data_IF_833933571081
#
_entry.id   IF_833933571081
#
_cell.length_a   1.000
_cell.length_b   1.000
_cell.length_c   1.000
_cell.angle_alpha   90.00
_cell.angle_beta   90.00
_cell.angle_gamma   90.00
#
_symmetry.space_group_name_H-M   'P 1'
#
loop_
_entity.id
_entity.type
_entity.pdbx_description
1 polymer ?
#
# COMPACT_ATOMS: atom_id res chain seq x y z
N UNK A 1 -35.23 7.34 -14.38
CA UNK A 1 -35.79 6.93 -12.99
C UNK A 1 -34.14 7.66 -12.09
N UNK A 2 -34.39 7.77 -10.85
CA UNK A 2 -34.08 9.84 -10.27
C UNK A 2 -32.95 9.59 -10.74
N UNK A 3 -32.30 11.50 -10.29
CA UNK A 3 -30.92 11.53 -10.46
C UNK A 3 -30.44 11.31 -9.37
N UNK A 4 -28.90 10.58 -8.87
CA UNK A 4 -28.22 11.48 -8.23
C UNK A 4 -27.38 12.39 -8.46
N UNK A 5 -28.10 13.48 -8.65
CA UNK A 5 -26.93 14.91 -8.47
C UNK A 5 -26.37 15.03 -7.49
N UNK A 6 -24.86 14.71 -7.65
CA UNK A 6 -23.86 15.36 -6.51
C UNK A 6 -24.00 16.61 -6.18
N UNK A 7 -24.81 16.80 -5.36
CA UNK A 7 -24.70 18.03 -3.99
C UNK A 7 -24.79 17.60 -2.70
N UNK A 8 -23.26 17.29 -2.62
CA UNK A 8 -23.13 17.65 -0.97
C UNK A 8 -23.58 18.92 -0.81
N UNK A 9 -24.01 19.27 0.58
CA UNK A 9 -24.71 20.03 1.27
C UNK A 9 -23.66 21.62 1.11
N UNK A 10 -22.99 21.67 0.24
CA UNK A 10 -21.79 22.84 0.59
C UNK A 10 -21.03 23.45 -0.59
N UNK A 11 -21.26 22.79 -2.05
CA UNK A 11 -20.58 23.02 -2.95
C UNK A 11 -19.18 22.44 -2.79
N UNK A 12 -19.19 21.13 -2.51
CA UNK A 12 -17.75 20.09 -2.36
C UNK A 12 -17.72 18.85 -2.93
N UNK A 13 -17.06 18.68 -3.63
CA UNK A 13 -16.88 17.62 -3.87
C UNK A 13 -16.28 16.25 -3.51
N UNK A 14 -16.63 15.28 -2.68
CA UNK A 14 -15.97 14.35 -1.75
C UNK A 14 -16.16 12.96 -2.35
N UNK A 15 -14.95 12.58 -1.96
CA UNK A 15 -14.02 11.38 -2.12
C UNK A 15 -13.41 10.51 -0.65
N UNK A 16 -13.82 11.86 0.18
CA UNK A 16 -13.28 10.98 1.60
C UNK A 16 -13.66 9.81 2.09
N UNK A 17 -13.19 9.43 3.05
CA UNK A 17 -13.36 7.95 3.69
C UNK A 17 -11.92 7.36 4.37
N UNK A 18 -12.63 6.31 4.96
CA UNK A 18 -11.57 5.81 5.81
C UNK A 18 -10.90 4.33 5.01
N UNK A 19 -9.41 4.71 5.11
CA UNK A 19 -8.71 3.11 4.13
C UNK A 19 -7.56 2.86 5.01
N UNK A 20 -7.60 1.72 5.23
CA UNK A 20 -6.69 0.82 6.96
C UNK A 20 -5.23 1.19 6.08
N UNK A 21 -4.48 1.22 4.63
CA UNK A 21 -3.45 1.36 4.52
C UNK A 21 -3.47 2.52 3.80
N UNK A 22 -2.10 2.91 3.81
CA UNK A 22 -1.71 3.98 3.01
C UNK A 22 -1.89 3.86 1.26
N UNK A 23 -2.95 4.53 0.83
CA UNK A 23 -3.13 4.45 -0.45
C UNK A 23 -2.49 5.70 -1.49
N UNK A 24 -2.07 5.54 -2.65
CA UNK A 24 -2.39 7.32 -3.54
C UNK A 24 -3.07 7.07 -4.31
N UNK A 25 -4.47 8.14 -4.11
CA UNK A 25 -5.91 7.71 -5.26
C UNK A 25 -6.13 8.71 -5.72
N UNK A 26 -6.07 8.27 -6.90
CA UNK A 26 -6.31 9.61 -7.83
C UNK A 26 -7.92 9.59 -8.91
N UNK A 27 -7.87 10.50 -9.18
CA UNK A 27 -9.87 10.91 -9.19
C UNK A 27 -9.62 12.15 -11.12
N UNK A 28 -10.12 11.58 -12.01
CA UNK A 28 -10.11 12.47 -13.43
C UNK A 28 -11.25 13.02 -13.27
N UNK A 29 -11.67 14.33 -13.55
CA UNK A 29 -13.14 15.11 -13.27
C UNK A 29 -12.79 15.91 -14.81
N UNK A 30 -13.89 16.36 -14.90
CA UNK A 30 -14.37 17.22 -16.18
C UNK A 30 -15.41 17.65 -16.37
N UNK A 31 -15.46 19.26 -16.65
CA UNK A 31 -16.09 20.41 -16.53
C UNK A 31 -15.94 20.94 -17.28
N UNK A 32 -17.03 21.81 -18.43
CA UNK A 32 -17.09 22.84 -19.71
C UNK A 32 -17.41 23.84 -19.05
N UNK A 33 -16.81 24.90 -19.27
CA UNK A 33 -16.97 26.31 -18.69
C UNK A 33 -17.05 27.00 -20.40
N UNK A 34 -18.33 27.96 -19.88
CA UNK A 34 -19.01 28.44 -21.00
C UNK A 34 -18.32 30.01 -20.80
N UNK A 35 -17.34 30.57 -21.17
CA UNK A 35 -17.24 32.71 -21.36
C UNK A 35 -17.80 32.87 -22.16
N UNK A 36 -18.24 34.27 -21.46
CA UNK A 36 -19.20 34.90 -22.89
C UNK A 36 -18.12 36.09 -23.48
N UNK A 37 -17.06 36.37 -22.98
CA UNK A 37 -15.94 36.43 -23.91
C UNK A 37 -14.46 35.76 -23.54
N UNK A 38 -13.64 35.95 -24.31
CA UNK A 38 -12.00 35.97 -23.97
C UNK A 38 -11.48 36.35 -23.13
N UNK A 39 -10.59 36.03 -22.11
CA UNK A 39 -10.19 37.00 -20.95
C UNK A 39 -9.70 36.01 -19.65
N UNK A 40 -9.23 36.30 -18.68
CA UNK A 40 -8.79 35.72 -17.59
C UNK A 40 -9.97 35.81 -16.66
N UNK A 41 -10.39 34.71 -15.63
CA UNK A 41 -11.43 34.47 -14.82
C UNK A 41 -10.85 33.85 -13.75
N UNK A 42 -11.32 34.33 -12.38
CA UNK A 42 -10.85 33.89 -11.34
C UNK A 42 -11.55 32.75 -10.35
N UNK A 43 -10.46 32.03 -9.93
CA UNK A 43 -11.06 31.02 -8.99
C UNK A 43 -10.57 30.64 -7.95
N UNK A 44 -11.38 30.44 -6.55
CA UNK A 44 -10.54 29.85 -5.67
C UNK A 44 -10.82 28.10 -5.97
N UNK A 45 -9.03 27.70 -5.44
CA UNK A 45 -9.40 26.13 -5.59
C UNK A 45 -8.81 25.46 -3.95
N UNK A 46 -10.14 24.73 -3.58
CA UNK A 46 -9.76 23.91 -2.50
C UNK A 46 -9.32 22.50 -2.11
N UNK A 47 -8.49 22.00 -1.68
CA UNK A 47 -8.15 20.66 -1.12
C UNK A 47 -7.28 19.87 -0.29
N UNK A 48 -7.34 18.97 0.12
CA UNK A 48 -6.10 18.34 0.80
C UNK A 48 -4.95 17.82 0.29
N UNK A 49 -4.98 17.45 -0.53
CA UNK A 49 -4.61 16.90 -1.36
C UNK A 49 -3.61 17.63 -2.82
N UNK A 50 -3.37 17.17 -3.80
CA UNK A 50 -3.28 17.89 -5.29
C UNK A 50 -4.62 18.10 -6.12
N UNK A 51 -4.44 19.09 -7.06
CA UNK A 51 -5.21 19.29 -7.83
C UNK A 51 -4.74 20.28 -9.00
N UNK A 52 -4.49 19.26 -10.28
CA UNK A 52 -4.23 20.28 -11.63
C UNK A 52 -4.99 20.09 -12.33
N UNK A 53 -5.10 21.45 -13.18
CA UNK A 53 -6.34 21.63 -13.96
C UNK A 53 -5.35 21.85 -15.68
N UNK A 54 -5.80 21.15 -16.68
CA UNK A 54 -5.64 21.92 -18.01
C UNK A 54 -6.97 22.65 -19.01
N UNK A 55 -6.25 22.65 -19.68
CA UNK A 55 -7.46 23.14 -21.33
C UNK A 55 -6.40 22.49 -22.36
N UNK A 56 -7.59 21.40 -23.05
CA UNK A 56 -6.97 21.09 -24.28
C UNK A 56 -5.16 20.76 -24.33
N UNK A 57 -5.23 19.67 -23.26
CA UNK A 57 -3.84 19.17 -23.00
C UNK A 57 -2.94 20.65 -22.55
N UNK A 58 -3.23 21.92 -22.62
CA UNK A 58 -2.06 23.03 -22.05
C UNK A 58 -2.17 22.89 -20.44
N UNK A 59 -1.41 22.93 -19.54
CA UNK A 59 -0.97 22.95 -18.48
C UNK A 59 -2.13 24.55 -17.64
N UNK A 60 -2.91 24.32 -17.28
CA UNK A 60 -3.22 25.88 -16.41
C UNK A 60 -2.56 26.16 -15.04
N UNK A 61 -3.17 24.86 -13.95
CA UNK A 61 -2.48 25.19 -12.84
C UNK A 61 -2.31 23.85 -12.15
N UNK A 62 -1.37 23.89 -11.35
CA UNK A 62 -1.10 23.21 -10.16
C UNK A 62 -0.47 23.52 -9.21
N UNK A 63 -1.49 22.40 -7.82
CA UNK A 63 -1.89 23.01 -6.53
C UNK A 63 -1.46 21.60 -5.86
N UNK A 64 -0.70 21.42 -5.30
CA UNK A 64 -0.19 20.19 -4.59
C UNK A 64 0.09 20.57 -2.80
N UNK A 65 -1.00 20.53 -2.64
CA UNK A 65 -0.24 20.82 -0.56
C UNK A 65 0.00 19.89 -0.04
N UNK A 66 -0.77 18.58 -0.20
CA UNK A 66 -0.78 17.58 0.49
C UNK A 66 -0.58 17.72 2.03
N UNK A 67 -2.05 18.55 2.68
CA UNK A 67 -2.14 18.47 4.32
C UNK A 67 -3.15 17.82 4.45
N UNK A 68 -2.75 16.75 5.44
CA UNK A 68 -3.65 15.29 5.70
C UNK A 68 -4.95 16.31 6.85
N UNK A 69 -5.84 15.87 6.13
CA UNK A 69 -7.82 16.52 6.88
C UNK A 69 -7.59 18.15 6.59
N UNK A 70 -6.93 18.69 5.77
CA UNK A 70 -7.26 20.26 6.43
C UNK A 70 -7.58 20.97 4.92
N UNK A 71 -8.07 21.86 4.70
CA UNK A 71 -8.50 22.15 3.35
C UNK A 71 -7.55 23.04 2.94
N UNK A 72 -6.67 23.37 2.05
CA UNK A 72 -5.70 24.17 1.85
C UNK A 72 -6.41 25.28 0.74
N UNK A 73 -6.07 26.26 0.23
CA UNK A 73 -6.77 26.86 -1.04
C UNK A 73 -5.77 27.88 -1.73
N UNK A 74 -6.33 27.79 -2.73
CA UNK A 74 -5.37 28.57 -3.49
C UNK A 74 -6.14 29.79 -4.81
N UNK A 75 -5.87 30.94 -5.05
CA UNK A 75 -6.43 31.49 -5.66
C UNK A 75 -5.85 31.55 -7.68
N UNK A 76 -6.38 31.22 -8.54
CA UNK A 76 -6.13 31.13 -9.96
C UNK A 76 -6.69 31.99 -10.80
N UNK A 77 -6.24 32.17 -11.71
CA UNK A 77 -6.29 33.05 -12.77
C UNK A 77 -6.09 32.04 -13.93
N UNK A 78 -7.86 31.70 -14.74
CA UNK A 78 -7.85 31.25 -15.88
C UNK A 78 -8.16 32.05 -17.00
N UNK A 79 -6.96 31.53 -18.11
CA UNK A 79 -7.63 32.07 -19.44
C UNK A 79 -8.69 31.47 -20.24
N UNK A 80 -9.50 32.15 -20.27
CA UNK A 80 -10.70 31.46 -21.13
C UNK A 80 -11.12 31.88 -22.65
N UNK A 81 -11.21 31.45 -23.83
CA UNK A 81 -11.89 31.46 -24.76
C UNK A 81 -12.91 31.75 -24.90
N UNK A 82 -13.67 33.04 -25.44
CA UNK A 82 -15.20 32.61 -25.25
C UNK A 82 -15.72 31.83 -26.52
N UNK A 83 -17.08 31.56 -25.62
CA UNK A 83 -17.78 30.48 -25.76
C UNK A 83 -17.24 28.58 -24.86
N UNK A 84 -17.10 27.85 -25.09
CA UNK A 84 -16.76 26.59 -25.11
C UNK A 84 -15.12 26.39 -24.20
N UNK A 85 -14.94 26.18 -22.99
CA UNK A 85 -13.57 25.62 -22.44
C UNK A 85 -13.76 24.49 -21.89
N UNK A 86 -12.72 23.50 -22.27
CA UNK A 86 -12.81 22.16 -21.49
C UNK A 86 -11.91 22.27 -20.30
N UNK A 87 -11.91 21.71 -19.27
CA UNK A 87 -11.39 21.47 -18.38
C UNK A 87 -11.38 20.23 -17.60
N UNK A 88 -10.07 19.70 -17.88
CA UNK A 88 -9.73 18.79 -17.00
C UNK A 88 -8.66 18.57 -16.01
N UNK A 89 -9.75 17.90 -14.93
CA UNK A 89 -8.79 18.05 -13.99
C UNK A 89 -8.42 16.73 -13.51
N UNK A 90 -7.36 16.85 -12.58
CA UNK A 90 -6.15 15.30 -11.86
C UNK A 90 -6.70 15.96 -10.40
N UNK A 91 -7.40 14.61 -9.48
CA UNK A 91 -7.37 14.92 -8.10
C UNK A 91 -6.38 14.23 -7.85
N UNK A 92 -5.43 14.01 -6.58
CA UNK A 92 -4.84 13.15 -6.38
C UNK A 92 -4.46 13.35 -4.83
N UNK A 93 -4.66 12.36 -4.13
CA UNK A 93 -4.48 12.07 -2.95
C UNK A 93 -3.46 11.42 -1.97
N UNK A 94 -3.32 11.57 -0.57
CA UNK A 94 -1.96 9.98 -0.03
C UNK A 94 -3.45 9.75 1.05
N UNK A 95 -3.82 8.70 1.04
CA UNK A 95 -5.16 8.24 2.02
C UNK A 95 -4.18 7.84 2.98
N UNK A 96 -4.57 7.74 4.24
CA UNK A 96 -3.80 7.17 5.46
C UNK A 96 -5.03 7.00 6.39
N UNK A 97 -5.64 6.27 6.90
CA UNK A 97 -6.96 5.84 7.81
C UNK A 97 -8.10 6.84 7.25
N UNK A 98 -8.45 7.24 8.16
CA UNK A 98 -9.73 8.82 7.94
C UNK A 98 -8.62 10.16 6.87
N UNK A 99 -9.27 10.16 5.79
CA UNK A 99 -8.56 10.55 4.66
C UNK A 99 -9.77 11.52 4.12
N UNK A 100 -9.73 12.83 4.06
CA UNK A 100 -10.62 14.19 3.34
C UNK A 100 -9.61 14.15 1.90
N UNK A 101 -10.68 13.58 0.73
CA UNK A 101 -10.53 13.96 -0.03
C UNK A 101 -11.58 14.46 -1.07
N UNK A 102 -11.07 15.65 -0.91
CA UNK A 102 -12.12 16.81 -1.02
C UNK A 102 -12.01 17.69 -2.81
N UNK A 103 -12.76 18.30 -3.32
CA UNK A 103 -12.42 19.61 -4.09
C UNK A 103 -13.06 20.54 -4.31
N UNK A 104 -12.87 21.73 -4.04
CA UNK A 104 -14.00 23.15 -4.40
C UNK A 104 -13.71 23.88 -5.23
N UNK A 105 -14.43 24.45 -6.38
CA UNK A 105 -13.78 25.30 -7.22
C UNK A 105 -14.61 26.47 -7.11
N UNK A 106 -14.27 27.50 -6.44
CA UNK A 106 -15.10 28.47 -6.54
C UNK A 106 -14.95 30.00 -7.32
N UNK A 107 -15.97 29.85 -8.54
CA UNK A 107 -15.88 31.04 -9.03
C UNK A 107 -15.65 32.17 -8.65
N UNK A 108 -15.11 33.86 -8.38
CA UNK A 108 -14.90 34.80 -7.78
C UNK A 108 -15.19 36.01 -8.17
N UNK A 109 -15.25 36.26 -9.82
CA UNK A 109 -15.58 37.38 -10.23
C UNK A 109 -17.50 37.60 -10.82
N UNK A 110 -17.56 38.85 -11.03
CA UNK A 110 -18.77 39.14 -11.25
C UNK A 110 -19.36 38.94 -12.33
N UNK A 111 -18.98 38.95 -13.17
CA UNK A 111 -19.45 38.49 -14.83
C UNK A 111 -19.89 36.85 -15.02
N UNK A 112 -20.79 36.57 -15.08
CA UNK A 112 -22.11 35.70 -15.37
C UNK A 112 -21.10 34.47 -16.36
N UNK A 113 -20.92 33.79 -15.35
CA UNK A 113 -19.91 32.56 -16.28
C UNK A 113 -21.19 30.74 -16.32
N UNK A 114 -20.70 30.36 -17.49
CA UNK A 114 -21.79 29.18 -17.27
C UNK A 114 -21.14 27.82 -17.47
N UNK A 115 -21.61 26.79 -16.64
CA UNK A 115 -20.63 25.94 -16.59
C UNK A 115 -21.80 24.17 -17.09
N UNK A 116 -21.41 23.35 -17.46
CA UNK A 116 -21.79 21.63 -18.27
C UNK A 116 -20.81 20.71 -17.55
N UNK A 117 -21.76 19.78 -16.95
CA UNK A 117 -20.73 18.60 -16.61
C UNK A 117 -21.26 17.37 -17.88
N UNK A 118 -20.56 16.74 -18.16
CA UNK A 118 -20.65 15.70 -19.48
C UNK A 118 -21.75 15.08 -19.09
N UNK A 119 -22.50 14.45 -19.62
CA UNK A 119 -23.19 13.08 -20.16
C UNK A 119 -22.83 12.13 -19.95
N UNK A 120 -22.09 11.43 -18.76
CA UNK A 120 -21.83 10.02 -18.06
C UNK A 120 -20.02 10.46 -18.66
N UNK A 121 -19.58 10.06 -17.44
CA UNK A 121 -18.39 9.37 -17.66
C UNK A 121 -18.36 7.50 -18.03
N UNK A 122 -17.72 7.40 -19.01
CA UNK A 122 -17.69 5.94 -19.34
C UNK A 122 -16.72 5.64 -17.93
N UNK A 123 -18.19 4.38 -17.94
CA UNK A 123 -17.22 4.24 -16.51
C UNK A 123 -16.09 3.21 -16.17
N UNK A 124 -15.26 4.32 -15.70
CA UNK A 124 -14.09 3.33 -14.98
C UNK A 124 -14.17 2.56 -14.24
N UNK A 125 -14.17 1.25 -14.52
CA UNK A 125 -14.26 -0.25 -13.54
C UNK A 125 -13.99 0.52 -12.26
N UNK A 126 -15.10 0.62 -11.38
CA UNK A 126 -14.90 0.70 -10.17
C UNK A 126 -13.74 -0.11 -9.40
N UNK A 127 -12.89 0.87 -8.54
CA UNK A 127 -11.87 0.27 -7.90
C UNK A 127 -12.13 -0.84 -7.46
N UNK A 128 -11.98 -1.96 -7.47
CA UNK A 128 -12.31 -3.18 -6.51
C UNK A 128 -12.63 -2.63 -5.41
N UNK A 129 -13.80 -2.58 -4.67
CA UNK A 129 -13.96 -2.17 -3.30
C UNK A 129 -13.30 -3.16 -2.55
N UNK A 130 -12.43 -3.00 -2.03
CA UNK A 130 -11.50 -3.87 -1.48
C UNK A 130 -12.22 -3.76 -0.05
N UNK A 131 -13.01 -5.02 0.14
CA UNK A 131 -13.64 -4.90 1.56
C UNK A 131 -12.78 -5.65 2.10
N UNK A 132 -12.04 -5.21 3.03
CA UNK A 132 -11.09 -5.22 4.45
C UNK A 132 -11.68 -6.79 4.52
N UNK A 133 -10.79 -8.17 4.52
CA UNK A 133 -10.99 -9.24 5.19
C UNK A 133 -11.72 -8.65 6.78
N UNK A 134 -12.47 -8.69 7.14
CA UNK A 134 -13.27 -8.36 8.68
C UNK A 134 -11.84 -8.58 9.25
N UNK A 135 -11.11 -7.28 10.41
CA UNK A 135 -10.23 -7.47 10.82
C UNK A 135 -10.06 -8.88 12.36
N UNK A 136 -9.18 -9.90 11.41
CA UNK A 136 -8.97 -10.68 11.74
C UNK A 136 -8.41 -10.19 13.09
N UNK A 137 -9.11 -10.16 14.38
CA UNK A 137 -8.32 -9.74 15.88
C UNK A 137 -7.21 -10.60 15.69
N UNK A 138 -6.44 -10.11 16.07
CA UNK A 138 -4.81 -10.53 16.15
C UNK A 138 -4.88 -11.88 17.16
N UNK A 139 -5.74 -12.79 17.02
CA UNK A 139 -5.73 -14.21 16.91
C UNK A 139 -4.52 -14.75 16.08
N UNK A 140 -3.15 -15.05 16.92
CA UNK A 140 -2.11 -15.50 16.61
C UNK A 140 -2.43 -16.36 15.51
N UNK A 141 -2.82 -16.15 14.45
CA UNK A 141 -2.39 -17.31 12.90
C UNK A 141 -1.24 -18.48 13.31
N UNK A 142 -1.34 -19.60 13.95
CA UNK A 142 -0.55 -20.39 14.38
C UNK A 142 -0.42 -21.28 13.15
N UNK A 143 -0.69 -20.90 12.19
CA UNK A 143 -0.51 -22.17 10.98
C UNK A 143 0.67 -22.64 10.67
N UNK A 144 1.85 -21.32 10.85
CA UNK A 144 3.18 -22.17 10.48
C UNK A 144 3.96 -22.92 11.49
N UNK A 145 3.75 -22.83 12.37
CA UNK A 145 4.07 -23.20 13.94
C UNK A 145 3.56 -24.78 13.88
N UNK A 146 2.25 -24.99 13.28
CA UNK A 146 1.94 -26.11 13.32
C UNK A 146 2.12 -26.86 12.50
N UNK A 147 2.48 -25.91 11.16
CA UNK A 147 3.18 -26.78 9.98
C UNK A 147 4.49 -27.20 10.40
N UNK A 148 5.44 -26.01 10.68
CA UNK A 148 6.75 -27.33 11.50
C UNK A 148 6.26 -28.24 12.46
N UNK A 149 5.53 -27.84 13.74
CA UNK A 149 5.23 -29.49 14.81
C UNK A 149 5.09 -31.10 13.75
N UNK A 150 3.66 -30.59 12.73
CA UNK A 150 3.89 -32.02 11.72
C UNK A 150 5.13 -32.48 10.97
N UNK A 151 5.79 -31.31 10.74
CA UNK A 151 6.62 -31.83 9.51
C UNK A 151 7.39 -32.40 10.51
N UNK A 152 7.98 -31.88 11.81
CA UNK A 152 8.78 -32.49 12.46
C UNK A 152 8.42 -33.94 13.08
N UNK A 153 7.06 -34.54 13.42
CA UNK A 153 6.74 -35.52 13.50
C UNK A 153 6.51 -36.38 12.46
N UNK A 154 6.91 -35.97 11.23
CA UNK A 154 6.67 -36.41 9.69
C UNK A 154 5.17 -37.27 9.65
N UNK A 155 4.24 -36.39 10.39
CA UNK A 155 2.25 -36.64 10.00
C UNK A 155 2.09 -35.53 9.28
N UNK A 156 2.59 -36.66 7.52
CA UNK A 156 2.42 -36.05 6.53
C UNK A 156 0.50 -36.47 6.18
N UNK A 157 -0.53 -35.85 6.26
CA UNK A 157 -1.82 -35.23 6.01
C UNK A 157 -2.22 -34.18 4.85
N UNK A 158 -3.40 -34.52 4.61
CA UNK A 158 -3.97 -33.28 3.83
C UNK A 158 -3.84 -31.79 4.12
N UNK A 159 -3.89 -31.69 5.71
CA UNK A 159 -3.56 -30.46 6.24
C UNK A 159 -2.61 -29.29 6.12
N UNK A 160 -1.51 -30.21 5.93
CA UNK A 160 0.08 -29.87 5.82
C UNK A 160 -0.55 -28.87 4.24
N UNK A 161 -0.81 -28.97 3.43
CA UNK A 161 -0.97 -28.30 2.58
C UNK A 161 -2.00 -26.74 2.38
N UNK A 162 -2.59 -27.14 2.85
CA UNK A 162 -3.62 -25.96 3.41
C UNK A 162 -2.94 -25.12 4.72
N UNK A 163 -2.27 -25.63 5.72
CA UNK A 163 -1.25 -25.05 6.10
C UNK A 163 0.44 -24.04 5.66
N UNK A 164 0.83 -24.90 4.64
CA UNK A 164 1.59 -23.92 4.02
C UNK A 164 1.24 -22.98 3.26
N UNK A 165 0.00 -23.16 2.35
CA UNK A 165 -0.71 -22.27 1.80
C UNK A 165 -1.45 -21.12 2.55
N UNK A 166 -1.83 -21.43 3.39
CA UNK A 166 -1.77 -20.12 4.37
C UNK A 166 -1.19 -19.35 4.78
N UNK A 167 0.21 -20.35 5.43
CA UNK A 167 1.27 -19.01 5.62
C UNK A 167 2.42 -18.59 4.32
N UNK A 168 2.03 -19.11 3.47
CA UNK A 168 2.80 -18.59 2.40
C UNK A 168 1.53 -17.47 1.71
N UNK A 169 0.38 -17.77 2.09
CA UNK A 169 -0.65 -16.53 1.52
C UNK A 169 -0.66 -15.37 2.26
N UNK A 170 -0.38 -15.45 3.66
CA UNK A 170 0.07 -14.31 4.43
C UNK A 170 1.37 -13.89 4.68
N UNK A 171 2.33 -14.04 4.33
CA UNK A 171 3.58 -13.18 4.14
C UNK A 171 3.28 -13.00 2.62
N UNK A 172 3.25 -13.73 1.40
CA UNK A 172 3.34 -13.21 0.20
C UNK A 172 2.22 -11.77 0.23
N UNK A 173 1.19 -11.95 0.64
CA UNK A 173 0.33 -10.61 1.17
C UNK A 173 0.98 -9.10 2.24
N UNK A 174 1.60 -9.82 3.04
CA UNK A 174 2.40 -8.59 3.89
C UNK A 174 1.58 -7.83 4.67
N UNK A 175 0.63 -8.78 5.51
CA UNK A 175 -0.18 -8.65 6.43
C UNK A 175 0.60 -8.45 7.78
N UNK A 176 -0.10 -7.69 8.69
CA UNK A 176 0.29 -7.36 10.12
C UNK A 176 1.15 -8.59 10.79
N UNK A 177 1.70 -9.04 11.32
CA UNK A 177 2.69 -9.77 11.46
C UNK A 177 2.72 -10.96 11.06
N UNK A 178 2.73 -11.13 9.87
CA UNK A 178 3.50 -12.31 8.60
C UNK A 178 4.82 -11.82 9.02
N UNK A 179 6.12 -11.26 9.62
CA UNK A 179 7.00 -11.45 10.29
C UNK A 179 7.03 -12.83 10.92
N UNK A 180 6.13 -12.90 11.91
CA UNK A 180 6.26 -14.54 12.56
C UNK A 180 5.69 -15.75 11.45
N UNK A 181 4.50 -15.83 10.84
CA UNK A 181 4.89 -16.23 9.90
C UNK A 181 5.82 -16.38 8.65
N UNK A 182 6.82 -15.90 8.44
CA UNK A 182 7.90 -15.82 7.22
C UNK A 182 8.72 -16.48 8.48
N UNK A 183 9.40 -16.43 9.90
CA UNK A 183 9.93 -17.16 10.48
C UNK A 183 9.72 -18.66 10.72
N UNK A 184 8.50 -18.81 10.48
CA UNK A 184 8.32 -20.49 10.49
C UNK A 184 8.25 -20.45 9.12
N UNK A 185 8.37 -20.01 8.05
CA UNK A 185 9.00 -20.63 6.37
C UNK A 185 10.50 -20.64 6.46
N UNK A 186 11.24 -19.48 7.11
CA UNK A 186 12.65 -20.05 7.40
C UNK A 186 13.04 -21.09 7.81
N UNK A 187 12.47 -21.75 8.81
CA UNK A 187 12.42 -22.92 9.47
C UNK A 187 12.14 -24.45 8.86
N UNK A 188 11.39 -23.82 8.30
CA UNK A 188 10.65 -24.92 7.40
C UNK A 188 11.51 -25.17 5.98
N UNK A 189 12.05 -24.23 5.50
CA UNK A 189 13.25 -24.09 5.09
C UNK A 189 14.61 -24.92 4.79
N UNK A 190 14.69 -24.21 6.24
CA UNK A 190 16.29 -24.70 6.63
C UNK A 190 16.00 -26.01 7.24
N UNK A 191 15.27 -26.69 7.95
CA UNK A 191 14.76 -27.81 7.76
C UNK A 191 14.75 -29.20 7.18
N UNK A 192 13.43 -28.70 6.31
CA UNK A 192 12.70 -29.58 6.09
C UNK A 192 12.72 -29.91 4.56
N UNK A 193 13.77 -28.36 3.84
CA UNK A 193 13.90 -28.28 2.06
C UNK A 193 14.26 -29.67 1.85
N UNK A 194 12.91 -29.77 0.81
CA UNK A 194 12.79 -31.25 -0.41
C UNK A 194 12.06 -32.58 -0.01
N UNK A 195 11.64 -32.07 1.39
CA UNK A 195 10.41 -33.58 1.87
C UNK A 195 9.70 -32.78 1.51
N UNK A 196 8.61 -34.16 1.87
CA UNK A 196 6.73 -34.04 1.31
C UNK A 196 6.27 -33.56 0.48
N UNK A 197 6.61 -32.23 0.30
CA UNK A 197 5.89 -30.93 -0.47
C UNK A 197 6.63 -31.37 -2.15
N UNK A 198 6.07 -31.11 -3.10
CA UNK A 198 6.57 -31.37 -4.54
C UNK A 198 7.30 -29.88 -4.49
N UNK A 199 8.20 -30.28 -5.53
CA UNK A 199 9.66 -28.97 -6.02
C UNK A 199 8.60 -27.47 -6.50
N UNK A 200 7.61 -27.72 -6.88
CA UNK A 200 6.96 -26.54 -7.13
C UNK A 200 6.29 -25.73 -5.81
N UNK A 201 6.22 -26.46 -4.82
CA UNK A 201 5.95 -25.61 -3.64
C UNK A 201 7.28 -25.17 -2.97
N UNK A 202 8.30 -25.94 -2.96
CA UNK A 202 9.42 -25.44 -2.31
C UNK A 202 10.04 -24.32 -3.40
N UNK A 203 9.93 -23.81 -4.79
CA UNK A 203 10.23 -22.70 -5.40
C UNK A 203 9.43 -21.37 -4.90
N UNK A 204 8.07 -22.20 -4.72
CA UNK A 204 7.04 -21.12 -4.23
C UNK A 204 7.47 -20.42 -2.70
N UNK A 205 8.09 -21.52 -1.62
CA UNK A 205 8.62 -20.60 -0.40
C UNK A 205 9.34 -19.96 -0.91
N UNK A 206 10.70 -20.54 -1.79
CA UNK A 206 11.83 -19.32 -2.33
C UNK A 206 11.70 -18.38 -2.16
N UNK A 207 10.51 -18.26 -3.95
CA UNK A 207 10.75 -17.14 -4.27
C UNK A 207 9.50 -16.03 -3.10
N UNK A 208 8.45 -16.83 -2.39
CA UNK A 208 8.03 -15.48 -1.32
C UNK A 208 9.36 -15.22 -0.30
N UNK A 209 10.14 -15.59 0.34
CA UNK A 209 11.41 -15.47 1.03
C UNK A 209 12.16 -14.29 0.49
N UNK A 210 12.80 -14.37 -0.67
CA UNK A 210 13.31 -13.55 -1.85
C UNK A 210 12.81 -12.46 -1.77
N UNK A 211 11.22 -12.69 -2.10
CA UNK A 211 10.14 -11.43 -2.62
C UNK A 211 10.12 -10.53 -1.28
N UNK A 212 9.93 -10.94 0.18
CA UNK A 212 9.56 -10.59 1.13
C UNK A 212 10.43 -9.06 1.54
N UNK A 213 9.87 -8.48 2.19
CA UNK A 213 9.96 -6.83 2.47
C UNK A 213 10.50 -7.04 4.08
N UNK A 214 12.07 -6.75 4.18
CA UNK A 214 12.50 -7.14 5.50
C UNK A 214 12.48 -6.00 6.61
N UNK A 215 12.73 -4.93 5.91
CA UNK A 215 12.25 -3.50 6.64
C UNK A 215 11.29 -2.37 5.76
N UNK A 216 11.17 -1.03 6.83
CA UNK A 216 10.85 -0.24 6.37
C UNK A 216 11.83 0.48 5.30
N UNK A 217 12.80 0.36 5.25
CA UNK A 217 13.69 1.47 4.44
C UNK A 217 13.49 0.46 2.56
N UNK A 218 13.10 -0.72 2.39
CA UNK A 218 12.54 -1.35 1.71
C UNK A 218 11.58 -1.25 0.61
N UNK A 219 12.04 -1.35 -0.67
CA UNK A 219 9.93 -1.05 -1.56
C UNK A 219 8.98 -1.80 -1.37
N UNK A 220 8.12 -1.40 -0.85
CA UNK A 220 6.63 -1.78 -0.84
C UNK A 220 5.75 -0.90 -0.28
N UNK A 221 4.26 -1.17 -0.20
CA UNK A 221 3.36 -0.70 0.65
C UNK A 221 2.35 -1.58 1.11
N UNK A 222 2.48 -1.88 1.97
CA UNK A 222 1.87 -2.99 2.96
C UNK A 222 1.67 -2.30 4.44
N UNK A 223 0.97 -3.68 5.10
CA UNK A 223 -0.01 -3.36 6.45
C UNK A 223 1.16 -3.49 7.41
N UNK A 224 2.67 -3.76 7.50
CA UNK A 224 3.51 -4.31 8.01
C UNK A 224 4.05 -3.43 8.78
N UNK A 225 3.87 -3.96 10.74
CA UNK A 225 4.29 -2.89 12.00
C UNK A 225 5.48 -3.80 12.33
N UNK A 226 6.76 -2.70 11.61
CA UNK A 226 8.09 -3.20 12.10
C UNK A 226 8.52 -2.68 13.22
N UNK A 227 7.87 -1.73 13.65
CA UNK A 227 8.13 -0.99 15.46
C UNK A 227 7.27 -1.21 16.70
N UNK A 228 7.98 -1.93 17.80
CA UNK A 228 7.78 -2.19 19.01
C UNK A 228 9.07 -3.09 19.17
N UNK A 229 9.34 -3.82 20.42
CA UNK A 229 10.61 -4.51 20.92
C UNK A 229 10.37 -5.62 20.28
N UNK A 230 9.28 -6.35 19.90
CA UNK A 230 8.51 -7.87 19.38
C UNK A 230 8.95 -8.39 17.68
N UNK A 231 8.47 -6.87 17.50
CA UNK A 231 8.31 -7.06 15.83
C UNK A 231 9.55 -6.52 15.21
N UNK A 232 10.33 -5.30 16.01
CA UNK A 232 11.91 -5.34 15.38
C UNK A 232 13.28 -6.50 15.90
N UNK A 233 12.75 -7.01 16.88
CA UNK A 233 13.54 -8.23 16.89
C UNK A 233 13.25 -9.94 15.67
N UNK A 234 11.93 -9.96 15.96
CA UNK A 234 11.14 -10.98 14.64
C UNK A 234 12.03 -10.66 13.06
N UNK A 235 11.54 -9.35 12.91
CA UNK A 235 12.15 -8.57 11.39
C UNK A 235 14.08 -8.70 11.41
N UNK A 236 14.81 -8.65 12.12
CA UNK A 236 16.24 -8.35 12.75
C UNK A 236 16.43 -9.99 12.37
N UNK A 237 15.69 -10.99 13.21
CA UNK A 237 16.64 -11.83 12.93
C UNK A 237 16.12 -12.76 11.71
N UNK A 238 14.77 -12.11 11.16
CA UNK A 238 14.08 -12.78 9.60
C UNK A 238 15.11 -12.21 8.76
N UNK A 239 15.62 -11.13 8.91
CA UNK A 239 16.50 -10.40 8.20
C UNK A 239 18.12 -11.15 7.98
N UNK A 240 18.50 -11.49 9.01
CA UNK A 240 19.47 -11.99 9.08
C UNK A 240 19.39 -13.37 8.85
N UNK A 241 18.79 -14.54 8.92
CA UNK A 241 18.73 -16.19 8.54
C UNK A 241 18.24 -15.75 6.84
N UNK A 242 17.53 -15.35 6.36
CA UNK A 242 17.66 -15.20 5.54
C UNK A 242 18.30 -14.58 4.22
N UNK A 243 19.32 -13.79 4.83
CA UNK A 243 20.57 -13.59 4.59
C UNK A 243 21.77 -14.75 4.63
N UNK A 244 21.99 -15.27 5.61
CA UNK A 244 22.67 -16.24 6.25
C UNK A 244 22.11 -17.08 4.65
N UNK A 245 20.74 -17.92 4.66
CA UNK A 245 20.59 -18.94 4.02
C UNK A 245 20.51 -18.38 2.66
N UNK A 246 20.46 -17.90 1.86
CA UNK A 246 20.82 -17.13 0.60
C UNK A 246 21.97 -16.18 0.15
N UNK A 247 23.03 -16.30 0.93
CA UNK A 247 23.85 -15.18 0.35
C UNK A 247 24.20 -14.52 -0.65
N UNK A 248 24.04 -15.10 -1.65
CA UNK A 248 24.45 -15.04 -3.02
C UNK A 248 22.93 -14.66 -3.65
N UNK A 249 21.90 -14.90 -3.20
CA UNK A 249 20.25 -14.48 -3.99
C UNK A 249 20.19 -13.16 -4.02
N UNK A 250 19.35 -12.59 -5.08
CA UNK A 250 18.47 -11.62 -5.06
C UNK A 250 17.37 -11.16 -4.01
N UNK A 251 17.46 -10.59 -3.46
CA UNK A 251 16.25 -9.68 -2.58
C UNK A 251 15.60 -8.39 -3.25
N UNK A 252 14.42 -9.37 -3.54
CA UNK A 252 13.74 -8.16 -4.77
C UNK A 252 13.08 -7.05 -4.27
N UNK A 253 12.67 -7.10 -3.48
CA UNK A 253 12.32 -5.61 -2.66
C UNK A 253 13.44 -4.86 -1.96
N UNK A 254 14.47 -5.22 -1.61
CA UNK A 254 15.51 -4.49 -1.24
C UNK A 254 16.49 -4.15 -2.87
N UNK A 255 16.86 -4.91 -3.62
CA UNK A 255 17.64 -4.70 -4.25
C UNK A 255 19.05 -5.60 -4.18
N UNK A 256 18.99 -5.80 -2.93
CA UNK A 256 20.77 -6.26 -1.87
C UNK A 256 20.75 -7.99 -2.25
N UNK A 257 21.74 -8.13 -2.15
CA UNK A 257 22.42 -9.67 -1.64
C UNK A 257 22.22 -10.42 -0.86
N UNK A 258 21.85 -11.42 -0.22
CA UNK A 258 21.38 -11.72 1.23
C UNK A 258 22.59 -11.75 2.01
N UNK A 259 24.25 -11.92 1.95
CA UNK A 259 25.04 -11.18 2.97
C UNK A 259 25.26 -9.54 3.16
N UNK A 260 24.22 -9.31 2.25
CA UNK A 260 24.64 -7.44 2.49
C UNK A 260 23.45 -7.67 3.43
N UNK A 261 21.81 -8.11 3.00
CA UNK A 261 20.91 -8.18 4.22
C UNK A 261 21.13 -8.83 5.55
N UNK A 262 22.41 -10.11 5.81
CA UNK A 262 22.72 -10.46 6.35
C UNK A 262 23.31 -9.45 7.87
N UNK A 263 24.72 -8.59 6.58
CA UNK A 263 25.23 -7.45 7.35
C UNK A 263 24.44 -6.63 7.43
N UNK A 264 23.14 -6.24 7.31
CA UNK A 264 22.22 -5.11 7.79
C UNK A 264 21.31 -5.10 9.12
N UNK A 265 20.85 -6.43 8.71
CA UNK A 265 20.45 -6.84 9.91
C UNK A 265 21.48 -6.87 11.25
N UNK A 266 22.56 -7.02 11.37
CA UNK A 266 23.35 -7.38 12.56
C UNK A 266 23.81 -5.41 12.95
N UNK A 267 23.55 -4.28 11.62
CA UNK A 267 24.32 -3.42 11.72
C UNK A 267 23.40 -2.68 12.14
N UNK A 268 21.77 -2.85 12.05
CA UNK A 268 20.49 -2.88 13.19
C UNK A 268 20.09 -3.32 14.30
N UNK A 269 21.09 -4.09 14.44
CA UNK A 269 21.10 -4.37 16.25
C UNK A 269 21.46 -3.78 16.90
N UNK A 270 20.83 -3.25 18.41
CA UNK A 270 21.51 -2.53 19.57
C UNK A 270 22.32 -3.41 19.85
N UNK A 271 22.56 -4.46 20.15
CA UNK A 271 23.04 -5.84 20.33
C UNK A 271 23.42 -7.07 19.35
N UNK A 272 24.32 -7.05 18.19
CA UNK A 272 24.79 -8.19 17.53
C UNK A 272 24.62 -9.36 18.33
N UNK A 273 25.56 -9.17 19.52
CA UNK A 273 25.78 -10.58 19.93
C UNK A 273 24.49 -11.33 20.50
N UNK A 274 23.37 -10.82 20.89
CA UNK A 274 22.16 -11.22 21.37
C UNK A 274 21.47 -11.04 20.38
N UNK A 275 21.79 -10.51 18.68
CA UNK A 275 20.77 -11.15 18.11
C UNK A 275 21.50 -12.45 17.67
N UNK A 276 22.83 -12.48 17.12
CA UNK A 276 23.11 -13.84 16.74
C UNK A 276 22.58 -14.74 17.68
N UNK A 277 22.79 -14.95 19.20
CA UNK A 277 22.42 -15.85 20.11
C UNK A 277 20.72 -16.24 19.94
N UNK A 278 20.03 -15.32 19.40
CA UNK A 278 18.68 -15.04 19.72
C UNK A 278 18.31 -16.26 18.35
N UNK A 279 18.58 -15.53 16.98
CA UNK A 279 18.77 -16.42 16.37
C UNK A 279 19.31 -17.66 15.81
N UNK A 280 20.43 -18.22 16.16
CA UNK A 280 20.66 -19.54 16.56
C UNK A 280 20.23 -20.58 17.72
N UNK A 281 19.37 -19.73 19.12
CA UNK A 281 18.28 -20.64 19.46
C UNK A 281 17.05 -20.36 18.54
N UNK A 282 16.65 -19.83 17.58
CA UNK A 282 15.46 -19.35 17.29
C UNK A 282 15.28 -21.21 15.79
N UNK A 283 16.71 -21.20 15.67
CA UNK A 283 17.25 -22.15 14.47
C UNK A 283 17.26 -23.71 15.31
N UNK A 284 17.39 -23.49 16.78
CA UNK A 284 17.96 -24.35 17.36
C UNK A 284 16.66 -24.95 18.41
N UNK A 285 15.97 -24.34 19.17
CA UNK A 285 14.85 -24.47 20.12
C UNK A 285 13.51 -25.04 19.60
N UNK A 286 13.40 -24.81 18.52
CA UNK A 286 12.04 -25.59 17.68
C UNK A 286 12.31 -27.53 17.34
N UNK A 287 13.53 -27.75 17.60
CA UNK A 287 13.63 -29.26 17.56
C UNK A 287 13.25 -29.84 18.79
N UNK A 288 12.75 -29.62 19.70
CA UNK A 288 12.13 -29.77 21.35
C UNK A 288 10.53 -30.55 20.86
#
# INVERSE_FOLDING_TARGET
MPGRGFSGDNNILSFSGFYPLAYHLQRWLRVDLFAPHSGTFTFRLTTCGGVRLWRDDEPLVCFTPFTRNRMQHTEVALALSAGKNRLLIHLDELFERDTTFALQMVYLDATPLDYGLPDACPQLIAPRQYTPPAHSTTAHDDSGQRLLALMAQREYGPELDALLYSTLTRVSAREAGSVFSLLSLLLLWHRHRGEHFPAVLWRRVKSTLLGYRYWHDERGCDVMAFWGEENVLAFQTAQYLAGKLFPDALFIASGRLGHQQQRLALARAADTGALLAHAETFVEGATA
#
